data_IF_354086649213
#
_entry.id   IF_354086649213
#
_cell.length_a   1.000
_cell.length_b   1.000
_cell.length_c   1.000
_cell.angle_alpha   90.00
_cell.angle_beta   90.00
_cell.angle_gamma   90.00
#
_symmetry.space_group_name_H-M   'P 1'
#
loop_
_entity.id
_entity.type
_entity.pdbx_description
1 polymer ?
#
# COMPACT_ATOMS: atom_id res chain seq x y z
N UNK A 1 7.89 16.19 11.98
CA UNK A 1 6.46 16.66 11.40
C UNK A 1 5.61 16.06 12.14
N UNK A 2 4.52 16.58 12.85
CA UNK A 2 3.97 16.07 14.19
C UNK A 2 2.81 14.98 13.19
N UNK A 3 1.96 14.37 13.73
CA UNK A 3 1.01 13.83 13.60
C UNK A 3 -0.17 13.83 13.95
N UNK A 4 -1.54 13.82 13.65
CA UNK A 4 -2.79 14.10 14.50
C UNK A 4 -3.07 12.52 14.23
N UNK A 5 -3.59 11.92 15.20
CA UNK A 5 -4.29 10.57 15.00
C UNK A 5 -6.15 10.41 14.64
N UNK A 6 -6.90 10.50 13.50
CA UNK A 6 -8.38 10.71 13.50
C UNK A 6 -8.82 9.55 13.39
N UNK A 7 -9.90 9.32 13.46
CA UNK A 7 -11.03 8.53 13.04
C UNK A 7 -11.15 8.40 11.38
N UNK A 8 -10.77 7.04 10.47
CA UNK A 8 -10.71 6.86 9.32
C UNK A 8 -12.24 7.30 8.62
N UNK A 9 -13.45 7.64 9.03
CA UNK A 9 -14.25 8.45 8.30
C UNK A 9 -13.80 9.60 8.11
N UNK A 10 -13.27 10.71 9.45
CA UNK A 10 -12.98 11.72 9.09
C UNK A 10 -11.42 12.01 8.02
N UNK A 11 -11.58 11.36 7.59
CA UNK A 11 -10.52 11.43 5.95
C UNK A 11 -11.07 12.50 5.29
N UNK A 12 -11.02 13.66 5.30
CA UNK A 12 -10.67 14.57 4.04
C UNK A 12 -10.16 13.62 2.77
N UNK A 13 -10.95 14.08 1.48
CA UNK A 13 -10.38 14.06 0.24
C UNK A 13 -10.83 12.89 -0.53
N UNK A 14 -10.57 12.70 -1.70
CA UNK A 14 -11.31 12.09 -2.86
C UNK A 14 -10.17 11.12 -2.86
N UNK A 15 -11.25 9.87 -2.53
CA UNK A 15 -10.27 8.60 -2.71
C UNK A 15 -9.30 8.12 -4.00
N UNK A 16 -10.72 8.20 -5.22
CA UNK A 16 -10.18 8.23 -6.65
C UNK A 16 -8.89 9.05 -6.90
N UNK A 17 -9.07 10.23 -6.33
CA UNK A 17 -7.22 11.13 -6.36
C UNK A 17 -5.97 10.62 -5.49
N UNK A 18 -6.34 10.42 -4.35
CA UNK A 18 -5.66 9.97 -3.81
C UNK A 18 -4.70 8.62 -3.91
N UNK A 19 -5.63 7.17 -4.55
CA UNK A 19 -5.34 6.24 -4.79
C UNK A 19 -4.32 6.26 -6.58
N UNK A 20 -5.35 6.84 -7.51
CA UNK A 20 -5.23 6.82 -8.92
C UNK A 20 -4.42 7.49 -9.37
N UNK A 21 -4.35 8.56 -8.59
CA UNK A 21 -3.01 10.03 -9.38
C UNK A 21 -2.01 10.36 -8.16
N UNK A 22 -1.89 10.63 -6.71
CA UNK A 22 -1.24 10.45 -5.96
C UNK A 22 -0.31 9.49 -5.88
N UNK A 23 -0.89 8.08 -5.68
CA UNK A 23 -0.53 7.05 -5.70
C UNK A 23 0.03 6.74 -3.77
N UNK A 24 0.36 5.38 -3.86
CA UNK A 24 0.60 5.38 -2.62
C UNK A 24 1.78 4.34 -2.47
N UNK A 25 2.55 4.59 -1.38
CA UNK A 25 3.47 3.19 -0.94
C UNK A 25 3.22 1.80 0.29
N UNK A 26 2.42 1.06 -0.31
CA UNK A 26 2.49 -0.21 0.73
C UNK A 26 3.72 -0.61 1.33
N UNK A 27 4.01 -0.61 2.75
CA UNK A 27 5.10 -0.83 3.43
C UNK A 27 4.61 -2.37 4.28
N UNK A 28 5.69 -2.79 4.08
CA UNK A 28 5.53 -4.20 5.31
C UNK A 28 7.05 -4.67 6.07
N UNK A 29 7.28 -5.56 7.07
CA UNK A 29 7.98 -6.24 7.53
C UNK A 29 8.20 -7.68 7.91
N UNK A 30 9.57 -7.91 7.37
CA UNK A 30 9.98 -9.59 7.30
C UNK A 30 11.08 -9.28 8.04
N UNK A 31 10.98 -10.73 9.18
CA UNK A 31 12.33 -10.69 9.89
C UNK A 31 13.55 -9.72 10.03
N UNK A 32 12.38 -8.31 10.33
CA UNK A 32 13.41 -7.07 11.12
C UNK A 32 13.59 -6.33 9.63
N UNK A 33 13.53 -7.10 8.66
CA UNK A 33 13.84 -6.12 7.25
C UNK A 33 12.66 -5.31 6.48
N UNK A 34 12.53 -4.16 6.00
CA UNK A 34 11.42 -3.31 5.62
C UNK A 34 11.44 -3.30 4.33
N UNK A 35 10.57 -3.72 3.55
CA UNK A 35 10.66 -3.05 2.22
C UNK A 35 9.32 -2.44 1.63
N UNK A 36 9.05 -1.85 0.76
CA UNK A 36 8.31 -0.95 0.10
C UNK A 36 7.68 -1.32 -0.99
N UNK A 37 6.64 -0.82 -1.90
CA UNK A 37 5.79 -0.75 -3.17
C UNK A 37 5.18 0.46 -3.38
N UNK A 38 5.46 0.98 -4.53
CA UNK A 38 4.50 1.96 -5.11
C UNK A 38 2.97 1.35 -5.63
N UNK A 39 1.80 1.52 -5.24
CA UNK A 39 0.72 1.34 -5.41
C UNK A 39 0.05 2.29 -6.12
N UNK A 40 -1.19 2.04 -7.44
CA UNK A 40 -2.23 3.25 -7.74
C UNK A 40 -3.14 2.35 -7.98
N UNK A 41 -3.90 1.05 -7.82
CA UNK A 41 -4.84 0.29 -7.83
C UNK A 41 -5.43 0.45 -6.03
N UNK A 42 -6.54 0.55 -5.62
CA UNK A 42 -7.31 -0.46 -4.66
C UNK A 42 -8.50 0.24 -4.03
N UNK A 43 -8.65 0.21 -3.22
CA UNK A 43 -9.99 1.18 -2.82
C UNK A 43 -10.03 1.23 -1.35
N UNK A 44 -10.89 2.16 -0.89
CA UNK A 44 -11.30 2.45 0.88
C UNK A 44 -13.15 2.65 0.91
N UNK A 45 -13.41 1.88 2.13
CA UNK A 45 -14.16 1.67 2.57
C UNK A 45 -15.41 1.03 3.70
N UNK A 46 -16.19 0.34 3.89
CA UNK A 46 -16.14 0.08 5.35
C UNK A 46 -16.88 -1.61 4.92
N UNK A 47 -16.36 -2.67 5.21
CA UNK A 47 -17.00 -4.16 5.17
C UNK A 47 -16.61 -4.50 6.38
N UNK A 48 -17.57 -5.60 6.84
CA UNK A 48 -17.74 -6.07 8.33
C UNK A 48 -17.90 -5.01 9.27
N UNK A 49 -18.62 -3.99 8.89
CA UNK A 49 -18.69 -2.74 9.82
C UNK A 49 -17.25 -2.67 10.58
N UNK A 50 -15.98 -2.66 9.73
CA UNK A 50 -15.32 -1.89 9.64
C UNK A 50 -14.44 -0.86 8.74
N UNK A 51 -13.86 -0.04 8.81
CA UNK A 51 -13.00 0.47 7.59
C UNK A 51 -12.19 -0.31 7.18
N UNK A 52 -11.67 -0.59 5.90
CA UNK A 52 -11.31 -1.21 5.40
C UNK A 52 -10.42 -0.15 4.15
N UNK A 53 -9.37 -0.98 4.16
CA UNK A 53 -8.63 0.01 2.60
C UNK A 53 -8.09 -1.85 1.86
N UNK A 54 -8.40 -2.10 0.53
CA UNK A 54 -7.95 -2.82 -0.17
C UNK A 54 -7.21 -2.08 -0.88
N UNK A 55 -5.79 -3.29 -1.08
CA UNK A 55 -4.58 -3.60 -1.83
C UNK A 55 -4.48 -4.28 -2.58
N UNK A 56 -4.19 -4.36 -3.52
CA UNK A 56 -3.60 -5.48 -4.76
C UNK A 56 -2.14 -5.25 -4.95
N UNK A 57 -1.80 -6.51 -4.72
CA UNK A 57 -0.32 -6.59 -5.28
C UNK A 57 -0.13 -8.25 -5.83
N UNK A 58 1.04 -7.81 -7.03
CA UNK A 58 1.50 -9.28 -7.73
C UNK A 58 2.42 -9.79 -7.29
N UNK A 59 2.27 -11.06 -7.41
CA UNK A 59 2.96 -12.26 -6.59
C UNK A 59 4.58 -11.87 -6.69
N UNK A 60 4.85 -11.40 -8.02
CA UNK A 60 6.28 -11.04 -8.34
C UNK A 60 6.65 -10.32 -8.09
N UNK A 61 5.92 -9.14 -7.34
CA UNK A 61 6.81 -7.81 -6.56
C UNK A 61 7.17 -8.25 -5.25
N UNK A 62 8.68 -7.96 -4.85
CA UNK A 62 9.42 -8.32 -3.74
C UNK A 62 8.31 -8.03 -2.53
N UNK A 63 7.67 -6.86 -2.56
CA UNK A 63 6.67 -6.73 -1.26
C UNK A 63 5.57 -7.72 -0.89
N UNK A 64 5.13 -8.67 -1.57
CA UNK A 64 4.52 -9.46 -1.87
C UNK A 64 4.67 -10.65 -0.64
N UNK A 65 6.13 -10.76 -0.57
CA UNK A 65 6.67 -12.09 0.50
C UNK A 65 6.68 -11.12 1.91
N UNK A 66 6.85 -9.93 1.87
CA UNK A 66 6.93 -9.21 3.00
C UNK A 66 4.84 -9.21 3.70
N UNK A 67 4.24 -8.80 2.75
CA UNK A 67 3.11 -8.77 3.31
C UNK A 67 2.27 -10.07 3.44
N UNK A 68 2.68 -10.85 2.93
CA UNK A 68 2.11 -12.78 3.16
C UNK A 68 2.92 -12.88 4.93
N UNK A 69 4.34 -12.49 5.65
CA UNK A 69 4.59 -12.71 6.58
C UNK A 69 4.21 -12.00 7.26
N UNK A 70 3.39 -10.65 7.26
CA UNK A 70 3.20 -9.82 8.09
C UNK A 70 1.30 -9.65 8.52
N UNK A 71 0.62 -9.75 9.74
CA UNK A 71 0.05 -9.24 9.92
C UNK A 71 -1.06 -7.84 9.39
N UNK A 72 0.08 -6.82 9.97
CA UNK A 72 0.08 -5.00 9.22
C UNK A 72 1.08 -5.04 8.94
N UNK A 73 0.35 -3.87 8.15
CA UNK A 73 1.47 -3.38 6.64
C UNK A 73 0.85 -1.79 6.73
N UNK A 74 1.57 -0.69 6.28
CA UNK A 74 1.42 0.36 6.10
C UNK A 74 0.56 0.76 4.79
N UNK A 75 -0.26 1.47 4.52
CA UNK A 75 -0.38 2.55 3.56
C UNK A 75 -0.05 4.22 3.39
N UNK A 76 0.63 4.92 3.02
CA UNK A 76 1.23 5.84 2.98
C UNK A 76 1.31 6.77 1.81
N UNK A 77 0.45 7.89 1.97
CA UNK A 77 0.26 8.30 1.09
C UNK A 77 1.01 10.04 0.45
N UNK A 78 1.88 10.83 -0.22
CA UNK A 78 2.46 11.60 0.20
C UNK A 78 2.35 12.93 -0.87
N UNK A 79 2.91 13.70 -0.60
CA UNK A 79 2.72 14.73 -1.34
C UNK A 79 3.03 14.81 -2.88
N UNK A 80 2.93 15.63 -3.92
CA UNK A 80 2.85 15.64 -4.78
C UNK A 80 4.62 15.79 -5.25
N UNK A 81 5.42 16.38 -4.59
CA UNK A 81 7.25 16.76 -4.62
C UNK A 81 7.59 15.17 -4.64
N UNK A 82 6.98 14.15 -3.26
CA UNK A 82 7.76 12.98 -3.71
C UNK A 82 7.29 11.91 -4.76
N UNK A 83 7.17 12.44 -5.81
CA UNK A 83 5.85 11.55 -7.58
C UNK A 83 7.32 10.82 -7.49
N UNK A 84 8.37 11.49 -7.58
CA UNK A 84 9.64 10.37 -8.08
C UNK A 84 10.53 9.60 -7.06
N UNK A 85 10.49 10.06 -6.16
CA UNK A 85 10.49 8.79 -4.96
C UNK A 85 9.57 7.65 -4.99
N UNK A 86 8.22 7.97 -5.26
CA UNK A 86 7.78 7.03 -5.52
C UNK A 86 7.61 5.71 -6.56
N UNK A 87 8.22 6.72 -8.02
CA UNK A 87 8.11 6.85 -8.91
C UNK A 87 9.27 5.45 -8.99
N UNK A 88 10.69 5.93 -8.45
CA UNK A 88 11.76 5.17 -8.01
C UNK A 88 11.52 3.50 -7.01
N UNK A 89 10.67 3.77 -6.30
CA UNK A 89 10.14 2.45 -5.18
C UNK A 89 9.08 1.39 -6.17
N UNK A 90 8.50 2.43 -6.92
CA UNK A 90 7.51 1.58 -7.70
C UNK A 90 8.12 0.60 -9.00
N UNK A 91 9.38 1.42 -9.45
CA UNK A 91 9.68 0.56 -10.56
C UNK A 91 10.82 -0.22 -10.04
N UNK A 92 11.93 -0.08 -9.27
CA UNK A 92 13.01 -0.71 -8.73
C UNK A 92 12.61 -1.96 -7.96
N UNK A 93 13.35 -2.93 -7.80
CA UNK A 93 13.13 -4.17 -6.96
C UNK A 93 13.81 -4.06 -5.59
N UNK A 94 13.79 -4.22 -4.22
CA UNK A 94 14.30 -4.19 -3.24
C UNK A 94 15.32 -5.88 -3.08
N UNK A 95 15.24 -6.22 -4.13
CA UNK A 95 15.93 -7.67 -4.58
C UNK A 95 17.04 -7.11 -5.08
N UNK A 96 16.66 -6.22 -5.73
CA UNK A 96 18.68 -5.37 -6.51
C UNK A 96 19.27 -4.51 -6.03
N UNK A 97 18.71 -4.36 -4.84
CA UNK A 97 19.23 -3.22 -3.73
C UNK A 97 18.77 -2.80 -3.03
N UNK A 98 19.31 -0.89 -2.06
CA UNK A 98 18.64 -0.48 -0.98
C UNK A 98 17.72 0.88 -1.93
N UNK A 99 16.75 0.42 -2.32
CA UNK A 99 15.56 1.39 -3.07
C UNK A 99 15.23 2.07 -2.45
N UNK A 100 15.32 1.91 -0.89
CA UNK A 100 14.53 2.65 0.55
C UNK A 100 16.03 4.02 0.54
N UNK A 101 16.58 3.86 0.63
CA UNK A 101 17.83 4.74 1.11
C UNK A 101 17.88 5.62 0.10
N UNK A 102 17.68 5.26 -1.48
CA UNK A 102 18.01 5.70 -2.40
C UNK A 102 16.69 6.29 -2.67
N UNK A 103 15.62 6.47 -2.47
CA UNK A 103 14.39 7.08 -2.61
C UNK A 103 14.68 8.41 -1.14
N UNK A 104 15.53 8.61 -0.50
CA UNK A 104 16.29 9.71 0.17
C UNK A 104 14.58 9.64 1.47
N UNK A 105 13.61 8.88 1.25
CA UNK A 105 12.58 8.96 2.40
C UNK A 105 12.81 8.39 3.71
N UNK A 106 12.35 9.06 4.14
CA UNK A 106 13.17 8.88 5.93
C UNK A 106 12.01 7.96 7.03
N UNK A 107 12.64 6.60 7.02
CA UNK A 107 11.64 5.76 7.72
C UNK A 107 11.24 6.17 9.30
N UNK A 108 10.03 5.68 9.53
CA UNK A 108 9.72 5.34 11.03
C UNK A 108 9.39 4.65 11.29
N UNK A 109 9.25 3.74 12.92
CA UNK A 109 8.18 2.92 13.58
C UNK A 109 7.10 3.42 13.80
N UNK A 110 6.04 2.71 13.40
CA UNK A 110 4.73 2.83 13.48
C UNK A 110 4.65 1.75 14.63
N UNK A 111 3.00 1.48 15.33
CA UNK A 111 2.18 0.89 15.93
C UNK A 111 2.20 -0.48 15.30
N UNK A 112 2.44 -1.55 16.01
CA UNK A 112 2.08 -2.89 15.81
C UNK A 112 3.49 -3.53 14.59
N UNK A 113 4.58 -3.09 15.21
CA UNK A 113 5.96 -3.46 14.41
C UNK A 113 6.21 -3.07 12.72
N UNK A 114 5.35 -2.05 12.69
CA UNK A 114 5.12 -1.64 11.07
C UNK A 114 6.07 -0.30 11.23
N UNK A 115 6.58 -0.28 9.90
CA UNK A 115 7.06 1.06 9.34
C UNK A 115 6.44 2.00 8.65
N UNK A 116 6.67 3.46 8.20
CA UNK A 116 6.05 4.22 7.86
C UNK A 116 7.28 5.20 7.11
N UNK A 117 7.14 6.51 6.47
CA UNK A 117 7.75 7.27 6.21
C UNK A 117 7.51 8.73 6.60
N UNK A 118 8.35 9.71 7.31
CA UNK A 118 8.28 10.97 7.55
C UNK A 118 7.68 12.08 6.80
N UNK A 119 8.30 11.61 5.45
CA UNK A 119 7.43 12.70 4.14
C UNK A 119 5.68 12.77 4.01
N UNK A 120 5.00 11.53 4.75
CA UNK A 120 3.85 11.35 4.19
C UNK A 120 2.69 12.31 5.01
N UNK A 121 1.75 12.52 3.75
CA UNK A 121 0.81 13.40 4.53
C UNK A 121 -0.37 12.35 5.24
N UNK A 122 -0.17 11.31 4.71
CA UNK A 122 -1.36 10.19 5.46
C UNK A 122 -1.14 8.70 5.94
N UNK A 123 -1.06 8.48 6.95
CA UNK A 123 -0.62 6.76 7.16
C UNK A 123 -1.86 6.22 7.43
N UNK A 124 -1.82 5.33 7.08
CA UNK A 124 -2.71 4.03 7.62
C UNK A 124 -2.22 2.69 8.34
N UNK A 125 -1.89 2.67 9.64
CA UNK A 125 -1.68 1.50 9.85
C UNK A 125 -3.01 0.11 9.58
N UNK A 126 -2.68 -0.88 8.52
CA UNK A 126 -3.74 -1.72 8.46
C UNK A 126 -3.79 -3.07 8.63
N UNK A 127 -4.51 -4.35 9.43
CA UNK A 127 -4.54 -5.17 10.00
C UNK A 127 -5.00 -5.98 9.00
N UNK A 128 -3.98 -6.80 8.45
CA UNK A 128 -4.57 -7.85 7.25
C UNK A 128 -5.79 -8.69 7.74
N UNK A 129 -6.91 -9.24 7.03
CA UNK A 129 -8.03 -9.24 7.73
C UNK A 129 -8.58 -10.71 6.60
N UNK A 130 -8.03 -10.67 5.65
CA UNK A 130 -8.79 -11.60 4.64
C UNK A 130 -7.91 -11.47 3.24
N UNK A 131 -7.83 -11.84 1.87
CA UNK A 131 -7.12 -12.14 1.01
C UNK A 131 -7.96 -12.94 0.13
N UNK A 132 -7.74 -12.38 -1.46
CA UNK A 132 -8.07 -13.55 -2.45
C UNK A 132 -7.37 -13.16 -4.03
N UNK A 133 -7.47 -14.31 -4.24
CA UNK A 133 -6.28 -14.03 -5.76
C UNK A 133 -7.43 -13.64 -6.64
N UNK A 134 -7.32 -12.54 -7.69
CA UNK A 134 -8.02 -12.70 -9.22
C UNK A 134 -7.75 -14.03 -9.68
N UNK A 135 -9.11 -14.27 -10.20
CA UNK A 135 -9.11 -15.29 -10.72
C UNK A 135 -9.61 -15.84 -12.59
N UNK A 136 -8.74 -15.66 -13.57
CA UNK A 136 -8.68 -15.44 -14.23
C UNK A 136 -10.51 -16.16 -15.29
N UNK A 137 -10.99 -16.99 -14.44
CA UNK A 137 -12.47 -17.33 -14.84
C UNK A 137 -13.52 -16.49 -14.12
N UNK A 138 -13.15 -16.18 -13.73
CA UNK A 138 -14.07 -14.97 -13.05
C UNK A 138 -14.23 -13.34 -13.72
N UNK A 139 -13.34 -12.78 -14.93
CA UNK A 139 -13.77 -11.61 -15.66
C UNK A 139 -14.55 -11.88 -16.29
N UNK A 140 -15.95 -10.92 -16.25
CA UNK A 140 -17.17 -10.78 -16.85
C UNK A 140 -16.52 -10.03 -18.12
N UNK A 141 -16.10 -9.05 -17.93
CA UNK A 141 -15.15 -8.07 -19.11
C UNK A 141 -13.78 -8.64 -19.23
N UNK A 142 -13.43 -9.59 -20.07
CA UNK A 142 -12.18 -10.09 -20.68
C UNK A 142 -11.33 -9.69 -21.36
N UNK A 143 -11.80 -8.35 -22.07
CA UNK A 143 -10.43 -7.34 -22.25
C UNK A 143 -9.83 -6.77 -20.95
N UNK A 144 -10.27 -6.64 -19.78
CA UNK A 144 -9.15 -6.60 -18.51
C UNK A 144 -8.32 -7.19 -18.41
N UNK A 145 -8.31 -8.80 -18.51
CA UNK A 145 -7.76 -9.93 -18.50
C UNK A 145 -6.40 -9.67 -19.26
N UNK A 146 -6.89 -9.42 -20.81
CA UNK A 146 -5.68 -9.57 -21.57
C UNK A 146 -4.89 -8.21 -21.83
N UNK A 147 -5.74 -6.73 -21.05
CA UNK A 147 -4.90 -5.61 -21.26
C UNK A 147 -3.91 -5.47 -20.04
N UNK A 148 -4.21 -5.91 -18.83
CA UNK A 148 -3.56 -6.07 -17.64
C UNK A 148 -2.52 -7.16 -17.08
N UNK A 149 -3.37 -8.41 -17.46
CA UNK A 149 -2.39 -10.43 -17.18
C UNK A 149 -2.33 -10.51 -18.26
N UNK A 150 -1.20 -9.91 -19.20
CA UNK A 150 -0.48 -10.55 -20.91
C UNK A 150 0.44 -11.67 -19.74
N UNK A 151 0.81 -11.64 -18.93
CA UNK A 151 1.61 -12.67 -18.04
C UNK A 151 0.98 -13.73 -17.28
N UNK A 152 0.03 -13.61 -17.07
CA UNK A 152 -0.96 -14.04 -16.08
C UNK A 152 -0.46 -14.21 -14.33
N UNK A 153 -0.24 -12.94 -14.47
CA UNK A 153 0.45 -12.24 -13.06
C UNK A 153 -0.31 -11.99 -12.46
N UNK A 154 -1.73 -12.43 -11.64
CA UNK A 154 -3.22 -11.88 -11.41
C UNK A 154 -2.21 -11.57 -9.73
N UNK A 155 -2.90 -10.06 -9.68
CA UNK A 155 -2.84 -10.03 -8.46
C UNK A 155 -3.53 -10.84 -6.71
N UNK A 156 -2.98 -10.52 -6.13
CA UNK A 156 -3.94 -10.76 -4.74
C UNK A 156 -4.22 -9.51 -3.94
N UNK A 157 -5.38 -9.87 -3.83
CA UNK A 157 -6.15 -8.70 -3.14
C UNK A 157 -6.04 -9.18 -1.29
N UNK A 158 -5.87 -7.77 -1.06
CA UNK A 158 -5.90 -8.16 0.73
C UNK A 158 -7.11 -6.78 1.32
N UNK A 159 -7.93 -7.52 2.37
CA UNK A 159 -8.33 -6.61 2.82
C UNK A 159 -7.98 -5.98 4.41
N UNK A 160 -7.66 -4.70 4.34
CA UNK A 160 -6.83 -4.43 5.52
C UNK A 160 -7.95 -3.56 6.18
N UNK A 161 -8.21 -4.16 7.46
CA UNK A 161 -8.93 -3.21 8.81
C UNK A 161 -7.66 -2.00 8.79
N UNK A 162 -8.59 -0.48 8.50
CA UNK A 162 -7.54 0.84 9.05
C UNK A 162 -7.70 0.91 10.62
N UNK A 163 -6.66 0.36 10.94
CA UNK A 163 -6.59 0.31 12.64
C UNK A 163 -6.08 1.17 13.19
N UNK A 164 -5.28 2.41 12.63
CA UNK A 164 -4.54 3.87 12.55
C UNK A 164 -4.94 4.53 11.74
N UNK A 165 -5.16 6.01 11.59
CA UNK A 165 -4.99 6.66 10.74
C UNK A 165 -4.58 7.89 11.25
N UNK A 166 -3.43 8.81 10.38
CA UNK A 166 -2.55 9.78 11.31
C UNK A 166 -2.59 10.49 9.79
N UNK A 167 -2.55 11.66 10.02
CA UNK A 167 -2.68 13.26 8.84
C UNK A 167 -1.67 13.85 9.64
N UNK A 168 -0.12 14.41 8.73
CA UNK A 168 0.52 15.50 9.12
C UNK A 168 -0.27 16.72 9.66
N UNK A 169 0.71 17.46 10.71
CA UNK A 169 -0.24 18.37 11.05
C UNK A 169 0.85 19.72 10.43
#
# INVERSE_FOLDING_TARGET
MSYKIIEPKNLDGNVFELIGNKWFLITAVKDGKVNTMTASWGSMGIMWAKPIAISVIRPVRYTYDFIEASDYYTLSFFPDKYKPALNLLGTKSGRDGDKISESKLTMFNTDFDTVSFKEADIIMVCKKLYYQDISPDTFVDVSIEKQNYPKKDYHRVYWGEIVKCMIAE
#
